data_IF_621013921587
#
_entry.id   IF_621013921587
#
_cell.length_a   1.000
_cell.length_b   1.000
_cell.length_c   1.000
_cell.angle_alpha   90.00
_cell.angle_beta   90.00
_cell.angle_gamma   90.00
#
_symmetry.space_group_name_H-M   'P 1'
#
loop_
_entity.id
_entity.type
_entity.pdbx_description
1 polymer ?
#
# COMPACT_ATOMS: atom_id res chain seq x y z
N UNK A 1 49.53 59.49 -7.39
CA UNK A 1 49.88 61.08 -7.23
C UNK A 1 49.07 60.70 -6.73
N UNK A 2 49.27 61.79 -5.57
CA UNK A 2 48.30 62.17 -4.54
C UNK A 2 47.76 63.86 -4.87
N UNK A 3 46.69 64.18 -4.89
CA UNK A 3 45.94 65.66 -4.44
C UNK A 3 44.84 65.66 -3.76
N UNK A 4 45.15 66.20 -2.59
CA UNK A 4 44.14 66.43 -1.37
C UNK A 4 43.46 67.62 -2.22
N UNK A 5 42.23 67.94 -1.76
CA UNK A 5 41.53 69.21 -1.78
C UNK A 5 40.66 69.26 -0.57
N UNK A 6 40.64 70.07 0.56
CA UNK A 6 39.79 70.57 1.69
C UNK A 6 38.82 71.32 1.26
N UNK A 7 37.96 71.30 1.67
CA UNK A 7 36.59 72.59 2.24
C UNK A 7 36.51 72.63 3.72
N UNK A 8 36.54 73.94 3.50
CA UNK A 8 35.91 74.83 4.85
C UNK A 8 34.99 74.61 6.21
N UNK A 9 35.34 74.18 7.31
CA UNK A 9 34.49 75.30 8.20
C UNK A 9 33.57 76.36 8.06
N UNK A 10 31.92 76.21 8.42
CA UNK A 10 31.95 77.22 9.77
C UNK A 10 30.53 76.96 10.82
N UNK A 11 30.89 77.42 11.80
CA UNK A 11 29.77 77.08 13.23
C UNK A 11 28.55 77.53 12.90
N UNK A 12 27.51 77.26 13.72
CA UNK A 12 27.16 77.44 15.38
C UNK A 12 25.98 76.89 15.49
N UNK A 13 26.53 77.09 17.23
CA UNK A 13 25.38 76.67 18.02
C UNK A 13 24.32 77.34 18.38
N UNK A 14 23.54 76.35 18.88
CA UNK A 14 22.19 77.61 19.90
C UNK A 14 21.75 76.54 20.42
N UNK A 15 22.27 76.48 21.98
CA UNK A 15 21.84 75.93 23.19
C UNK A 15 19.59 76.71 23.47
N UNK A 16 19.53 75.27 23.38
CA UNK A 16 17.49 75.70 23.88
C UNK A 16 17.20 74.27 25.23
N UNK A 17 17.06 75.05 26.43
CA UNK A 17 16.35 74.06 27.57
C UNK A 17 15.70 74.43 27.67
N UNK A 18 13.91 73.20 27.46
CA UNK A 18 13.89 73.63 28.77
C UNK A 18 12.01 72.22 28.43
N UNK A 19 11.76 71.38 29.23
CA UNK A 19 10.33 70.61 29.80
C UNK A 19 10.56 69.39 29.24
N UNK A 20 10.28 68.34 30.21
CA UNK A 20 10.10 66.92 30.13
C UNK A 20 7.96 67.83 30.01
N UNK A 21 7.24 66.87 28.98
CA UNK A 21 6.13 66.18 28.96
C UNK A 21 5.91 64.47 28.92
N UNK A 22 6.03 64.29 30.10
CA UNK A 22 5.53 62.67 29.89
C UNK A 22 3.94 62.90 29.28
N UNK A 23 4.22 62.17 28.33
CA UNK A 23 2.48 61.32 27.88
C UNK A 23 2.72 59.75 28.45
N UNK A 24 1.39 59.36 28.77
CA UNK A 24 1.86 57.87 29.22
C UNK A 24 1.35 57.08 27.70
N UNK A 25 2.26 56.56 27.35
CA UNK A 25 2.17 55.72 26.58
C UNK A 25 0.93 54.43 26.75
N UNK A 26 -0.07 54.37 26.45
CA UNK A 26 -1.50 53.33 26.90
C UNK A 26 -0.88 52.00 26.19
N UNK A 27 0.01 51.27 26.82
CA UNK A 27 -0.09 49.98 26.66
C UNK A 27 -0.71 49.05 26.60
N UNK A 28 -1.51 49.52 25.03
CA UNK A 28 -1.95 48.27 24.55
C UNK A 28 -1.15 46.51 24.69
N UNK A 29 -1.50 46.51 25.42
CA UNK A 29 -1.33 44.92 25.86
C UNK A 29 -2.47 43.98 24.84
N UNK A 30 -2.37 44.33 23.45
CA UNK A 30 -2.72 43.48 22.82
C UNK A 30 -2.04 41.68 23.35
N UNK A 31 -2.93 41.04 24.53
CA UNK A 31 -2.82 40.03 24.68
C UNK A 31 -3.14 39.32 23.11
N UNK A 32 -2.11 38.70 22.70
CA UNK A 32 -1.86 37.79 21.27
C UNK A 32 -2.80 36.53 21.83
N UNK A 33 -3.77 36.54 20.98
CA UNK A 33 -4.88 35.31 21.57
C UNK A 33 -4.08 34.42 20.95
N UNK A 34 -2.85 33.21 22.35
CA UNK A 34 -2.32 31.97 22.24
C UNK A 34 -3.28 31.53 21.11
N UNK A 35 -2.76 31.26 19.95
CA UNK A 35 -3.57 30.72 18.88
C UNK A 35 -3.35 29.25 18.80
N UNK A 36 -4.01 28.48 19.42
CA UNK A 36 -4.25 27.24 20.10
C UNK A 36 -3.46 26.45 18.47
N UNK A 37 -2.20 26.19 18.62
CA UNK A 37 -1.19 25.83 17.32
C UNK A 37 -2.54 24.56 16.81
N UNK A 38 -2.84 24.70 15.50
CA UNK A 38 -3.84 24.07 14.94
C UNK A 38 -2.57 22.81 14.30
N UNK A 39 -2.39 21.72 14.77
CA UNK A 39 -1.42 20.63 14.26
C UNK A 39 -1.43 20.74 12.65
N UNK A 40 -0.31 21.10 12.12
CA UNK A 40 -0.53 21.48 10.74
C UNK A 40 -1.02 19.96 10.15
N UNK A 41 -2.46 20.09 9.94
CA UNK A 41 -2.75 18.88 8.77
C UNK A 41 -3.00 19.39 7.66
N UNK A 42 -2.35 18.39 7.44
CA UNK A 42 -2.10 18.16 5.52
C UNK A 42 -3.66 17.61 4.97
N UNK A 43 -3.93 18.48 4.34
CA UNK A 43 -5.46 18.15 3.45
C UNK A 43 -4.95 17.81 1.66
N UNK A 44 -5.76 16.77 1.80
CA UNK A 44 -4.65 16.39 -0.05
C UNK A 44 -6.14 15.35 -0.39
N UNK A 45 -6.20 15.96 -1.55
CA UNK A 45 -6.98 14.66 -2.69
C UNK A 45 -6.34 14.26 -3.65
N UNK A 46 -6.33 13.28 -3.30
CA UNK A 46 -6.26 12.06 -4.49
C UNK A 46 -7.15 11.71 -5.38
N UNK A 47 -6.56 11.46 -6.60
CA UNK A 47 -7.39 10.77 -7.65
C UNK A 47 -6.81 9.21 -8.01
N UNK A 48 -7.57 8.53 -7.52
CA UNK A 48 -7.28 7.15 -7.20
C UNK A 48 -7.81 6.07 -8.69
N UNK A 49 -6.19 5.21 -9.01
CA UNK A 49 -7.11 4.72 -10.10
C UNK A 49 -6.11 3.25 -9.79
N UNK A 50 -7.04 2.26 -10.13
CA UNK A 50 -6.27 0.36 -9.59
C UNK A 50 -5.74 0.17 -10.87
N UNK A 51 -4.25 -0.06 -11.25
CA UNK A 51 -4.11 -0.89 -12.35
C UNK A 51 -3.98 -2.30 -12.32
N UNK A 52 -3.95 -3.27 -13.40
CA UNK A 52 -3.54 -4.44 -13.34
C UNK A 52 -2.22 -4.30 -13.28
N UNK A 53 -1.13 -3.35 -14.11
CA UNK A 53 0.32 -3.56 -14.08
C UNK A 53 0.85 -2.31 -14.26
N UNK A 54 1.78 -2.02 -13.90
CA UNK A 54 2.40 -0.82 -13.50
C UNK A 54 2.04 0.35 -14.79
N UNK A 55 2.82 0.26 -16.16
CA UNK A 55 2.50 1.09 -17.05
C UNK A 55 0.89 0.97 -18.27
N UNK A 56 0.26 0.47 -17.36
CA UNK A 56 -1.29 0.27 -17.99
C UNK A 56 -1.51 1.64 -17.79
N UNK A 57 -3.09 1.61 -19.53
CA UNK A 57 -3.21 2.81 -19.47
C UNK A 57 -4.85 3.11 -19.12
N UNK A 58 -5.03 4.16 -18.70
CA UNK A 58 -6.66 4.57 -18.41
C UNK A 58 -7.39 3.85 -18.68
N UNK A 59 -7.10 3.47 -19.70
CA UNK A 59 -8.52 2.48 -20.20
C UNK A 59 -8.54 0.92 -19.65
N UNK A 60 -7.60 0.71 -19.38
CA UNK A 60 -7.67 -0.56 -18.36
C UNK A 60 -7.23 -0.48 -16.87
N UNK A 61 -7.59 0.70 -16.37
CA UNK A 61 -7.65 1.04 -15.21
C UNK A 61 -8.90 1.23 -14.99
N UNK A 62 -9.25 0.94 -13.10
CA UNK A 62 -10.42 1.10 -12.31
C UNK A 62 -10.60 2.83 -12.18
N UNK A 63 -11.08 3.70 -12.02
CA UNK A 63 -11.18 4.49 -11.10
C UNK A 63 -11.92 4.36 -10.13
N UNK A 64 -11.37 4.49 -8.79
CA UNK A 64 -12.21 4.86 -7.83
C UNK A 64 -12.44 6.22 -7.25
N UNK A 65 -12.37 7.12 -8.17
CA UNK A 65 -12.94 8.48 -8.00
C UNK A 65 -11.75 9.17 -6.68
N UNK A 66 -12.41 10.67 -6.37
CA UNK A 66 -11.27 11.13 -5.33
C UNK A 66 -11.48 10.78 -3.96
N UNK A 67 -10.23 10.87 -3.41
CA UNK A 67 -10.39 10.24 -2.32
C UNK A 67 -9.74 11.13 -1.46
N UNK A 68 -10.41 12.34 -0.33
CA UNK A 68 -10.06 13.62 0.38
C UNK A 68 -9.02 12.41 1.32
N UNK A 69 -7.88 13.50 1.81
CA UNK A 69 -7.27 12.44 3.67
C UNK A 69 -6.82 13.69 4.03
N UNK A 70 -6.66 13.73 5.06
CA UNK A 70 -6.77 14.18 6.30
C UNK A 70 -5.71 13.81 7.02
N UNK A 71 -4.60 14.30 7.47
CA UNK A 71 -3.54 14.01 8.21
C UNK A 71 -2.77 15.00 8.96
N UNK A 72 -1.80 14.34 10.05
CA UNK A 72 -1.16 15.28 10.90
C UNK A 72 0.58 15.02 10.72
N UNK A 73 1.09 13.95 9.67
CA UNK A 73 1.96 13.37 8.96
C UNK A 73 2.88 12.78 8.23
N UNK A 74 3.53 12.36 7.48
CA UNK A 74 4.00 11.61 6.51
C UNK A 74 3.48 10.30 6.62
N UNK A 75 3.85 9.49 7.61
CA UNK A 75 3.71 8.74 8.34
C UNK A 75 1.91 8.11 8.73
N UNK A 76 1.19 8.69 8.97
CA UNK A 76 0.15 9.04 9.11
C UNK A 76 -0.70 8.79 7.55
N UNK A 77 -0.34 9.59 6.51
CA UNK A 77 -0.34 9.63 5.62
C UNK A 77 -0.18 8.36 4.49
N UNK A 78 0.90 7.49 4.73
CA UNK A 78 1.46 6.33 4.55
C UNK A 78 0.40 5.26 5.02
N UNK A 79 0.24 5.11 5.92
CA UNK A 79 -0.95 4.00 6.67
C UNK A 79 -2.33 4.77 6.11
N UNK A 80 -3.06 5.63 6.30
CA UNK A 80 -4.16 5.64 5.34
C UNK A 80 -4.39 4.95 3.72
N UNK A 81 -2.93 5.48 3.10
CA UNK A 81 -2.97 4.66 1.70
C UNK A 81 -2.50 2.95 1.54
N UNK A 82 -2.01 2.89 2.67
CA UNK A 82 -1.93 0.94 3.02
C UNK A 82 -2.91 1.18 3.25
N UNK A 83 -3.71 0.95 3.88
CA UNK A 83 -5.48 0.57 4.22
C UNK A 83 -6.08 0.80 3.38
N UNK A 84 -5.67 1.80 2.59
CA UNK A 84 -7.05 1.57 1.08
C UNK A 84 -5.90 0.54 0.26
N UNK A 85 -4.94 0.81 -0.26
CA UNK A 85 -4.15 -0.09 -1.40
C UNK A 85 -4.65 -1.62 -1.10
N UNK A 86 -4.49 -2.30 0.22
CA UNK A 86 -4.79 -3.83 0.59
C UNK A 86 -6.05 -3.97 0.44
N UNK A 87 -7.03 -3.10 0.07
CA UNK A 87 -8.42 -3.42 0.02
C UNK A 87 -8.64 -3.58 -1.76
N UNK A 88 -7.39 -3.64 -2.51
CA UNK A 88 -7.59 -3.93 -3.95
C UNK A 88 -6.39 -4.42 -4.61
N UNK A 89 -5.12 -4.40 -3.78
CA UNK A 89 -4.08 -5.12 -4.08
C UNK A 89 -4.49 -6.82 -4.04
N UNK A 90 -4.17 -7.93 -5.23
CA UNK A 90 -4.65 -9.37 -5.43
C UNK A 90 -3.42 -9.86 -4.26
N UNK A 91 -2.32 -9.60 -4.58
CA UNK A 91 -0.85 -9.86 -4.03
C UNK A 91 0.05 -9.11 -5.00
N UNK A 92 1.62 -9.54 -3.59
CA UNK A 92 2.41 -8.84 -4.85
C UNK A 92 3.39 -10.08 -5.48
N UNK A 93 3.50 -10.06 -7.00
CA UNK A 93 4.11 -11.01 -7.64
C UNK A 93 5.91 -10.94 -7.65
N UNK A 94 5.97 -11.61 -7.73
CA UNK A 94 7.68 -12.13 -7.71
C UNK A 94 8.24 -12.93 -8.83
N UNK A 95 9.15 -12.34 -9.60
CA UNK A 95 9.39 -12.82 -10.62
C UNK A 95 11.00 -13.76 -10.05
N UNK A 96 10.92 -15.60 -9.99
CA UNK A 96 11.90 -16.06 -9.57
C UNK A 96 12.42 -17.06 -11.20
N UNK A 97 13.28 -17.45 -10.83
CA UNK A 97 14.03 -18.27 -11.61
C UNK A 97 12.92 -19.46 -12.67
N UNK A 98 11.92 -19.86 -11.63
CA UNK A 98 10.76 -20.54 -12.67
C UNK A 98 10.07 -19.71 -13.22
N UNK A 99 9.88 -18.28 -13.44
CA UNK A 99 9.07 -17.41 -13.60
C UNK A 99 7.74 -16.32 -12.02
N UNK A 100 6.83 -16.27 -12.83
CA UNK A 100 6.25 -15.55 -12.22
C UNK A 100 5.48 -16.51 -10.61
N UNK A 101 5.55 -15.62 -9.98
CA UNK A 101 4.45 -16.44 -8.59
C UNK A 101 4.03 -15.13 -7.92
N UNK A 102 3.36 -15.22 -6.73
CA UNK A 102 2.83 -14.37 -5.99
C UNK A 102 3.50 -14.53 -4.75
N UNK A 103 3.77 -13.59 -4.20
CA UNK A 103 4.42 -13.89 -2.54
C UNK A 103 3.66 -14.26 -1.54
N UNK A 104 4.14 -15.33 -0.65
CA UNK A 104 3.41 -15.69 0.09
C UNK A 104 3.40 -15.14 1.66
N UNK A 105 3.69 -14.12 1.81
CA UNK A 105 3.67 -12.98 3.08
C UNK A 105 2.80 -12.16 3.10
N UNK A 106 1.78 -12.00 4.07
CA UNK A 106 0.49 -10.75 4.19
C UNK A 106 1.79 -9.82 3.99
N UNK A 107 0.79 -8.76 3.47
CA UNK A 107 1.20 -7.07 2.82
C UNK A 107 1.28 -6.70 4.55
N UNK A 108 2.35 -5.88 4.48
CA UNK A 108 2.37 -4.55 5.63
C UNK A 108 2.83 -3.44 5.37
N UNK A 109 3.08 -2.20 6.26
CA UNK A 109 2.76 -0.77 5.57
C UNK A 109 4.62 -0.25 4.89
N UNK A 110 5.67 -1.66 4.77
CA UNK A 110 6.89 -1.47 4.40
C UNK A 110 6.47 -1.70 3.12
N UNK A 111 5.43 -2.75 2.48
CA UNK A 111 5.36 -2.72 0.87
C UNK A 111 4.52 -1.88 0.51
N UNK A 112 4.40 -0.53 0.87
CA UNK A 112 3.65 0.22 0.21
C UNK A 112 4.49 0.61 -0.94
N UNK A 113 5.76 0.97 -1.23
CA UNK A 113 6.72 1.62 -2.44
C UNK A 113 6.29 0.47 -3.15
N UNK A 114 6.41 -0.90 -3.35
CA UNK A 114 6.00 -1.93 -4.16
C UNK A 114 4.36 -1.92 -4.43
N UNK A 115 3.69 -1.32 -3.65
CA UNK A 115 2.20 -1.51 -4.18
C UNK A 115 1.62 -0.06 -5.11
N UNK A 116 2.05 1.00 -4.96
CA UNK A 116 1.58 2.20 -5.06
C UNK A 116 2.82 3.08 -6.06
N UNK A 117 2.21 4.55 -6.99
CA UNK A 117 2.94 5.39 -6.86
C UNK A 117 2.10 6.29 -7.18
N UNK A 118 2.52 7.94 -6.33
CA UNK A 118 1.99 8.99 -6.93
C UNK A 118 2.31 9.84 -8.66
N UNK A 119 1.41 10.63 -8.82
CA UNK A 119 1.73 11.25 -9.72
C UNK A 119 1.28 12.85 -9.37
N UNK A 120 1.78 13.60 -9.59
CA UNK A 120 1.52 15.24 -9.46
C UNK A 120 2.24 16.04 -10.98
N UNK A 121 1.65 16.51 -11.60
CA UNK A 121 1.98 16.70 -12.86
C UNK A 121 2.57 16.33 -13.78
N UNK A 122 3.77 16.60 -13.85
CA UNK A 122 4.81 15.09 -15.29
C UNK A 122 5.92 14.63 -13.55
N UNK A 123 5.68 14.48 -12.03
CA UNK A 123 6.64 13.65 -11.64
C UNK A 123 6.23 12.87 -10.92
N UNK A 124 6.72 11.75 -11.05
CA UNK A 124 6.45 10.77 -10.12
C UNK A 124 7.12 10.39 -8.38
N UNK A 125 6.26 10.19 -7.67
CA UNK A 125 7.10 9.82 -6.52
C UNK A 125 6.70 8.19 -5.75
N UNK A 126 7.15 8.24 -5.27
CA UNK A 126 7.12 6.97 -4.61
C UNK A 126 6.74 6.88 -3.10
N UNK A 127 5.84 5.76 -2.56
CA UNK A 127 5.30 6.09 -1.01
C UNK A 127 6.68 6.55 -0.23
N UNK A 128 7.70 6.09 -0.46
CA UNK A 128 8.65 6.36 0.51
C UNK A 128 9.49 7.12 0.85
N UNK A 129 9.17 8.43 -0.91
CA UNK A 129 9.55 9.09 -0.82
C UNK A 129 8.38 10.43 -0.55
N UNK A 130 7.38 10.26 0.10
CA UNK A 130 6.63 11.43 0.52
C UNK A 130 7.06 11.83 2.24
N UNK A 131 7.71 13.13 1.54
CA UNK A 131 8.56 13.73 3.05
C UNK A 131 6.91 14.82 3.48
N UNK A 132 6.76 15.58 4.64
CA UNK A 132 6.19 16.61 5.26
C UNK A 132 6.44 17.72 3.95
N UNK A 133 7.37 17.82 3.51
CA UNK A 133 7.00 19.37 2.55
C UNK A 133 6.49 19.24 1.12
N UNK A 134 6.68 17.44 0.59
CA UNK A 134 5.81 17.59 -0.29
C UNK A 134 4.48 17.39 0.23
N UNK A 135 3.40 16.94 1.41
CA UNK A 135 2.48 16.82 1.52
C UNK A 135 1.93 18.72 1.50
N UNK A 136 2.53 19.30 2.45
CA UNK A 136 2.41 20.79 2.66
C UNK A 136 2.36 21.45 1.37
N UNK A 137 2.80 21.34 0.16
CA UNK A 137 3.08 21.22 -1.32
C UNK A 137 1.85 21.03 -1.56
N UNK A 138 1.28 20.18 -1.85
CA UNK A 138 0.16 18.86 -2.30
C UNK A 138 -1.11 19.94 -1.58
N UNK A 139 -1.04 20.32 -0.10
CA UNK A 139 -2.00 20.86 0.79
C UNK A 139 -2.40 22.22 0.00
N UNK A 140 -1.21 22.89 -0.05
CA UNK A 140 -1.19 24.71 -0.13
C UNK A 140 -1.89 24.69 -1.28
N UNK A 141 -1.30 23.74 -2.49
CA UNK A 141 -2.11 23.79 -3.56
C UNK A 141 -3.37 23.74 -3.78
N UNK A 142 -4.13 22.87 -3.08
CA UNK A 142 -5.26 22.35 -3.58
C UNK A 142 -5.69 21.21 -5.06
N UNK A 143 -4.27 20.98 -5.44
CA UNK A 143 -4.46 20.33 -6.72
C UNK A 143 -4.93 18.61 -6.07
N UNK A 144 -5.49 17.59 -7.41
CA UNK A 144 -5.77 16.66 -6.83
C UNK A 144 -3.85 15.70 -7.75
N UNK A 145 -3.58 14.85 -6.78
CA UNK A 145 -2.24 14.08 -7.37
C UNK A 145 -2.99 12.76 -7.55
N UNK A 146 -2.73 12.10 -8.55
CA UNK A 146 -2.81 10.65 -9.18
C UNK A 146 -2.19 9.55 -8.25
N UNK A 147 -3.06 8.70 -7.62
CA UNK A 147 -2.66 7.52 -6.81
C UNK A 147 -2.97 6.09 -7.53
N UNK A 148 -1.91 5.41 -7.86
CA UNK A 148 -1.76 4.43 -8.83
C UNK A 148 -1.43 3.05 -7.75
N UNK A 149 -2.72 2.59 -7.52
CA UNK A 149 -2.81 0.97 -6.64
C UNK A 149 -2.15 -0.38 -7.86
N UNK A 150 -1.41 -0.79 -7.59
CA UNK A 150 -1.00 -2.05 -8.27
C UNK A 150 -1.70 -3.28 -7.94
N UNK A 151 -2.61 -3.73 -8.98
CA UNK A 151 -2.72 -4.79 -7.99
C UNK A 151 -1.97 -6.44 -7.88
N UNK A 152 -1.01 -6.44 -8.55
CA UNK A 152 0.40 -7.33 -7.71
C UNK A 152 1.76 -6.38 -7.91
N UNK A 153 1.46 -5.60 -7.48
CA UNK A 153 2.57 -4.37 -7.33
C UNK A 153 3.38 -4.45 -8.44
N UNK A 154 4.56 -3.55 -8.47
CA UNK A 154 5.53 -3.21 -9.34
C UNK A 154 5.94 -4.17 -10.15
N UNK A 155 6.19 -4.91 -10.08
CA UNK A 155 6.99 -6.23 -10.74
C UNK A 155 6.57 -6.41 -12.28
N UNK A 156 5.22 -6.50 -12.34
CA UNK A 156 4.15 -7.29 -13.44
C UNK A 156 4.28 -4.87 -14.25
N UNK A 157 5.40 -4.90 -15.08
CA UNK A 157 5.19 -3.62 -15.87
C UNK A 157 4.84 -3.43 -16.95
N UNK A 158 4.14 -4.42 -17.67
CA UNK A 158 3.93 -4.25 -19.52
C UNK A 158 2.72 -5.36 -19.80
N UNK A 159 1.73 -4.82 -20.66
CA UNK A 159 1.09 -6.11 -20.55
C UNK A 159 1.23 -7.40 -21.09
N UNK A 160 2.86 -7.60 -21.86
CA UNK A 160 3.13 -9.07 -22.57
C UNK A 160 3.61 -9.38 -20.80
N UNK A 161 4.13 -8.95 -19.65
CA UNK A 161 4.70 -8.91 -18.58
C UNK A 161 3.16 -9.92 -17.39
N UNK A 162 2.15 -8.87 -18.09
CA UNK A 162 1.18 -9.28 -17.34
C UNK A 162 0.38 -10.68 -17.68
N UNK A 163 0.15 -10.53 -18.93
CA UNK A 163 -0.02 -11.77 -19.41
C UNK A 163 0.83 -13.22 -19.75
N UNK A 164 1.78 -13.11 -19.43
CA UNK A 164 3.09 -14.10 -18.94
C UNK A 164 2.68 -14.76 -17.20
N UNK A 165 2.56 -13.21 -16.29
CA UNK A 165 1.99 -13.66 -15.09
C UNK A 165 0.04 -14.39 -14.93
N UNK A 166 -0.25 -13.92 -15.43
CA UNK A 166 -1.61 -14.53 -15.72
C UNK A 166 -2.12 -15.87 -16.25
N UNK A 167 -1.02 -16.24 -17.29
CA UNK A 167 -0.52 -17.41 -17.79
C UNK A 167 0.25 -18.85 -16.59
N UNK A 168 0.87 -18.40 -15.96
CA UNK A 168 1.66 -18.53 -14.81
C UNK A 168 0.92 -18.47 -13.37
N UNK A 169 -0.14 -17.73 -13.09
CA UNK A 169 -0.35 -17.68 -12.12
C UNK A 169 -1.91 -18.19 -11.75
N UNK A 170 -2.55 -17.38 -12.49
CA UNK A 170 -4.27 -16.97 -13.24
C UNK A 170 -4.91 -18.03 -13.33
N UNK A 171 -4.29 -18.28 -14.39
CA UNK A 171 -4.90 -19.04 -15.16
C UNK A 171 -4.61 -21.17 -14.25
N UNK A 172 -5.93 -21.53 -14.50
CA UNK A 172 -5.77 -23.11 -13.62
C UNK A 172 -4.93 -23.45 -14.93
N UNK A 173 -4.28 -24.48 -14.72
CA UNK A 173 -3.45 -25.57 -15.40
C UNK A 173 -3.71 -26.32 -16.31
N UNK A 174 -5.25 -26.19 -16.13
CA UNK A 174 -6.23 -26.49 -17.58
C UNK A 174 -7.36 -26.16 -17.34
N UNK A 175 -7.72 -25.26 -17.77
CA UNK A 175 -9.28 -24.79 -18.15
C UNK A 175 -10.27 -25.60 -19.46
N UNK A 176 -10.90 -27.06 -18.70
CA UNK A 176 -11.59 -27.55 -19.74
C UNK A 176 -12.64 -26.64 -20.35
N UNK A 177 -13.18 -26.70 -21.30
CA UNK A 177 -14.07 -25.55 -21.82
C UNK A 177 -15.44 -25.21 -21.07
N UNK A 178 -15.61 -25.80 -19.91
CA UNK A 178 -16.28 -25.04 -18.88
C UNK A 178 -16.78 -24.77 -18.04
N UNK A 179 -15.23 -24.42 -17.55
CA UNK A 179 -14.99 -23.84 -16.26
C UNK A 179 -14.92 -24.08 -14.89
N UNK A 180 -14.72 -25.16 -14.99
CA UNK A 180 -14.95 -26.08 -14.06
C UNK A 180 -13.73 -26.36 -13.96
N UNK A 181 -12.21 -26.28 -12.26
CA UNK A 181 -11.30 -26.64 -12.61
C UNK A 181 -11.60 -28.31 -12.61
N UNK A 182 -10.27 -28.17 -13.86
CA UNK A 182 -10.39 -29.78 -14.61
C UNK A 182 -10.35 -30.99 -13.62
N UNK A 183 -10.93 -32.37 -13.15
CA UNK A 183 -11.00 -33.00 -12.79
C UNK A 183 -9.64 -33.55 -12.17
N UNK A 184 -8.69 -33.36 -13.25
CA UNK A 184 -7.29 -33.94 -12.75
C UNK A 184 -6.51 -32.91 -12.02
N UNK A 185 -6.81 -31.41 -11.53
CA UNK A 185 -6.38 -30.26 -10.97
C UNK A 185 -6.77 -30.79 -9.45
N UNK A 186 -8.32 -31.33 -9.57
CA UNK A 186 -8.82 -31.61 -8.05
C UNK A 186 -8.35 -33.13 -7.81
N UNK A 187 -8.06 -33.85 -8.53
CA UNK A 187 -7.57 -35.11 -8.22
C UNK A 187 -5.96 -35.04 -7.96
N UNK A 188 -5.52 -34.13 -8.60
CA UNK A 188 -3.62 -33.81 -7.61
C UNK A 188 -3.35 -33.20 -6.65
N UNK A 189 -4.49 -32.22 -6.31
CA UNK A 189 -4.75 -31.74 -5.39
C UNK A 189 -5.27 -32.61 -3.93
N UNK A 190 -6.06 -33.21 -4.39
CA UNK A 190 -6.79 -34.50 -3.10
C UNK A 190 -5.36 -35.46 -3.44
N UNK A 191 -4.72 -35.95 -4.10
CA UNK A 191 -3.42 -36.58 -3.65
C UNK A 191 -2.63 -36.47 -2.84
N UNK A 192 -2.28 -34.72 -3.27
CA UNK A 192 -1.12 -34.04 -2.40
C UNK A 192 -1.24 -33.87 -0.68
N UNK A 193 -2.48 -33.64 -0.47
CA UNK A 193 -3.67 -33.33 0.45
C UNK A 193 -3.27 -35.02 1.62
N UNK A 194 -3.94 -36.09 0.45
CA UNK A 194 -3.73 -37.23 1.60
C UNK A 194 -2.11 -37.99 1.50
N UNK A 195 -1.13 -37.31 0.34
CA UNK A 195 -0.17 -37.76 1.00
C UNK A 195 0.35 -36.92 2.05
N UNK A 196 -0.01 -35.35 2.38
CA UNK A 196 0.36 -34.78 3.54
C UNK A 196 -0.46 -34.76 4.95
N UNK A 197 -1.05 -35.27 4.73
CA UNK A 197 -2.32 -35.51 5.70
C UNK A 197 -3.05 -36.74 6.18
N UNK A 198 -2.82 -37.40 5.49
CA UNK A 198 -3.22 -39.03 5.08
C UNK A 198 -3.05 -40.19 6.37
N UNK A 199 -2.23 -39.44 7.28
CA UNK A 199 -0.96 -40.28 8.42
C UNK A 199 -2.11 -39.44 9.78
N UNK A 200 -2.29 -38.52 9.72
CA UNK A 200 -2.80 -37.75 10.68
C UNK A 200 -4.38 -37.76 10.86
N UNK A 201 -5.17 -37.54 9.54
CA UNK A 201 -6.54 -37.49 9.31
C UNK A 201 -6.51 -38.34 8.65
N UNK A 202 -8.14 -39.53 8.67
CA UNK A 202 -8.75 -40.43 7.87
C UNK A 202 -10.14 -40.00 7.75
N UNK A 203 -10.57 -40.03 6.38
CA UNK A 203 -11.76 -39.58 5.91
C UNK A 203 -12.43 -40.24 5.09
N UNK A 204 -13.81 -40.16 4.48
CA UNK A 204 -14.21 -40.34 3.14
C UNK A 204 -13.23 -40.13 2.35
N UNK A 205 -13.57 -40.91 0.73
CA UNK A 205 -12.56 -39.69 -0.14
C UNK A 205 -13.00 -38.95 -0.99
N UNK A 206 -14.65 -38.49 -0.67
CA UNK A 206 -15.87 -37.39 -0.69
C UNK A 206 -15.26 -36.32 -0.16
N UNK A 207 -14.85 -36.77 1.17
CA UNK A 207 -14.75 -35.52 2.04
C UNK A 207 -12.85 -34.99 1.51
N UNK A 208 -11.77 -35.48 1.29
CA UNK A 208 -10.71 -35.22 0.71
C UNK A 208 -10.95 -34.52 -0.68
N UNK A 209 -11.87 -34.78 -1.64
CA UNK A 209 -12.27 -34.18 -2.48
C UNK A 209 -12.89 -32.66 -2.25
N UNK A 210 -14.19 -32.30 -1.26
CA UNK A 210 -14.52 -31.12 -0.99
C UNK A 210 -13.33 -30.39 -0.56
N UNK A 211 -12.08 -31.04 0.28
CA UNK A 211 -11.14 -30.06 0.45
C UNK A 211 -10.25 -29.84 -0.79
N UNK A 212 -9.93 -30.79 -1.17
CA UNK A 212 -9.80 -29.89 -2.94
C UNK A 212 -10.33 -29.50 -3.31
N UNK A 213 -11.18 -29.65 -3.83
CA UNK A 213 -12.02 -28.45 -4.48
C UNK A 213 -12.06 -27.23 -3.72
N UNK A 214 -12.42 -26.80 -2.28
CA UNK A 214 -11.84 -25.57 -1.99
C UNK A 214 -10.74 -24.79 -2.27
N UNK A 215 -9.83 -25.72 -2.46
CA UNK A 215 -8.47 -24.92 -3.06
C UNK A 215 -8.58 -25.32 -4.11
N UNK A 216 -8.81 -25.45 -5.20
CA UNK A 216 -8.53 -25.75 -6.54
C UNK A 216 -9.03 -24.34 -7.28
N UNK A 217 -10.00 -23.79 -6.27
CA UNK A 217 -11.07 -22.27 -6.67
C UNK A 217 -9.73 -21.31 -6.64
N UNK A 218 -9.20 -21.34 -6.05
CA UNK A 218 -7.93 -20.93 -5.36
C UNK A 218 -6.50 -20.28 -6.20
N UNK A 219 -6.11 -19.50 -6.56
CA UNK A 219 -4.99 -19.19 -7.25
C UNK A 219 -4.08 -19.93 -6.77
N UNK A 220 -3.65 -20.60 -8.08
CA UNK A 220 -2.26 -22.05 -7.90
C UNK A 220 -1.28 -21.41 -7.12
N UNK A 221 -1.07 -20.40 -7.13
CA UNK A 221 0.51 -20.68 -6.26
C UNK A 221 0.15 -19.98 -4.66
N UNK A 222 -1.35 -20.08 -4.17
CA UNK A 222 -1.78 -20.45 -2.82
C UNK A 222 -2.33 -21.72 -2.54
N UNK A 223 -2.01 -22.83 -3.43
CA UNK A 223 -2.54 -24.39 -3.38
C UNK A 223 -1.41 -24.69 -2.58
N UNK A 224 0.03 -24.72 -2.76
CA UNK A 224 0.83 -25.22 -1.81
C UNK A 224 1.01 -24.57 -0.34
N UNK A 225 0.75 -23.63 0.46
CA UNK A 225 0.03 -23.32 0.95
C UNK A 225 -0.62 -23.49 2.00
N UNK A 226 -1.98 -23.76 1.30
CA UNK A 226 -3.56 -24.17 1.68
C UNK A 226 -3.33 -25.99 1.81
N UNK A 227 -2.09 -26.95 1.10
CA UNK A 227 -2.34 -27.92 1.34
C UNK A 227 -1.37 -28.29 2.73
N UNK A 228 -0.49 -27.53 2.78
CA UNK A 228 0.35 -27.16 3.87
C UNK A 228 -0.52 -26.49 5.48
N UNK A 229 -1.74 -26.43 5.40
CA UNK A 229 -2.36 -26.31 6.79
C UNK A 229 -3.35 -27.30 7.14
N UNK A 230 -4.17 -27.63 8.03
CA UNK A 230 -4.69 -28.77 8.46
C UNK A 230 -6.20 -28.24 7.58
N UNK A 231 -7.13 -29.37 8.04
CA UNK A 231 -8.49 -29.37 7.65
C UNK A 231 -9.09 -27.90 7.64
N UNK A 232 -9.64 -27.35 6.65
CA UNK A 232 -10.33 -26.05 7.37
C UNK A 232 -11.98 -26.63 8.79
N UNK A 233 -11.99 -25.33 9.49
CA UNK A 233 -13.02 -25.87 10.65
C UNK A 233 -14.27 -25.93 10.31
N UNK A 234 -14.46 -25.84 8.67
CA UNK A 234 -15.87 -25.96 7.86
C UNK A 234 -16.14 -27.34 7.88
N UNK A 235 -14.97 -28.29 7.54
CA UNK A 235 -14.80 -29.68 7.40
C UNK A 235 -14.08 -30.38 7.82
N UNK A 236 -13.63 -29.69 9.27
CA UNK A 236 -12.59 -30.72 9.85
C UNK A 236 -13.25 -31.83 11.08
N UNK A 237 -14.78 -31.71 11.01
CA UNK A 237 -15.72 -32.62 11.57
C UNK A 237 -16.17 -33.81 10.63
N UNK A 238 -15.96 -33.65 9.05
CA UNK A 238 -15.59 -34.76 8.70
C UNK A 238 -14.67 -35.73 8.69
N UNK A 239 -13.50 -35.39 9.35
CA UNK A 239 -11.83 -36.45 9.26
C UNK A 239 -11.76 -36.54 10.79
N UNK A 240 -11.76 -37.62 11.05
CA UNK A 240 -11.30 -38.48 12.32
C UNK A 240 -9.44 -38.67 12.28
N UNK A 241 -8.82 -38.20 13.81
CA UNK A 241 -7.55 -38.38 13.57
C UNK A 241 -7.64 -40.36 13.33
N UNK A 242 -6.35 -40.24 12.77
CA UNK A 242 -5.55 -41.15 13.00
C UNK A 242 -5.43 -42.20 14.36
N UNK A 243 -5.77 -43.40 14.36
CA UNK A 243 -5.08 -44.25 15.60
C UNK A 243 -3.89 -44.00 15.76
N UNK A 244 -2.93 -43.30 16.47
CA UNK A 244 -1.87 -43.18 16.94
C UNK A 244 -1.50 -44.81 17.66
N UNK A 245 -0.45 -45.35 17.17
CA UNK A 245 -0.18 -46.73 17.55
C UNK A 245 -0.21 -47.29 18.84
N UNK A 246 -0.96 -46.68 19.85
CA UNK A 246 -0.96 -46.64 21.38
C UNK A 246 -2.14 -47.08 21.41
N UNK A 247 -3.16 -47.29 20.55
CA UNK A 247 -4.75 -47.68 20.79
C UNK A 247 -4.72 -49.67 20.50
N UNK A 248 -3.84 -49.74 19.72
CA UNK A 248 -3.96 -51.76 19.80
C UNK A 248 -3.61 -52.22 20.23
N UNK A 249 -3.30 -52.01 21.51
CA UNK A 249 -2.95 -53.21 22.90
C UNK A 249 -4.06 -52.74 23.91
N UNK A 250 -5.37 -53.26 23.72
CA UNK A 250 -6.61 -53.55 24.49
C UNK A 250 -7.13 -54.76 24.10
#
# INVERSE_FOLDING_TARGET
MAMSTSNSSVLDEVSGSHSEDIRPTLSSSRSHPTRVDIDELYRIKLNVLVKPYKNAQARSSLSLGVLDINVSSSQAFQGKIFDRAVQHVEGIAILGPQGYSLRAEPMTCVDLDSMVSFKHRNHFYNAESITASILQNWTAREHTVDCFIYKYGLNVQTLAQYSDFQAAVLEPAEADRAGAASNDVVSTIMNQLRNRWGTTYMSQSINWQIWANSISIEPINRHEALIAQPPPMDIIHLFRHSPTDSDVLK
#
